data_IF_890572708658
#
_entry.id   IF_890572708658
#
_cell.length_a   1.000
_cell.length_b   1.000
_cell.length_c   1.000
_cell.angle_alpha   90.00
_cell.angle_beta   90.00
_cell.angle_gamma   90.00
#
_symmetry.space_group_name_H-M   'P 1'
#
loop_
_entity.id
_entity.type
_entity.pdbx_description
1 polymer ?
#
# COMPACT_ATOMS: atom_id res chain seq x y z
N UNK A 1 -5.55 7.45 1.00
CA UNK A 1 -5.10 6.97 -0.43
C UNK A 1 -4.55 5.77 -0.02
N UNK A 2 -4.70 4.23 -1.71
CA UNK A 2 -4.60 2.96 -1.35
C UNK A 2 -3.28 2.80 -1.42
N UNK A 3 -2.23 2.11 -0.72
CA UNK A 3 -0.52 1.56 -1.05
C UNK A 3 -0.66 0.03 -0.80
N UNK A 4 0.04 -0.21 -1.62
CA UNK A 4 0.67 -1.72 -1.46
C UNK A 4 1.75 -2.08 -0.42
N UNK A 5 1.84 -2.39 0.75
CA UNK A 5 3.23 -2.95 1.76
C UNK A 5 3.37 -4.67 1.37
N UNK A 6 4.84 -4.32 0.42
CA UNK A 6 5.26 -5.72 0.55
C UNK A 6 6.23 -5.72 0.94
N UNK A 7 6.31 -7.12 1.65
CA UNK A 7 7.85 -7.47 2.48
C UNK A 7 8.83 -7.84 1.71
N UNK A 8 10.20 -7.32 2.30
CA UNK A 8 11.24 -7.36 1.55
C UNK A 8 11.45 -9.15 1.53
N UNK A 9 11.53 -9.26 0.30
CA UNK A 9 12.35 -11.10 -0.05
C UNK A 9 13.65 -11.28 1.13
N UNK A 10 13.53 -12.17 1.87
CA UNK A 10 14.50 -13.07 2.88
C UNK A 10 14.56 -12.10 4.23
N UNK A 11 13.54 -11.23 4.44
CA UNK A 11 12.87 -10.56 5.49
C UNK A 11 11.47 -11.51 6.43
N UNK A 12 11.96 -11.77 7.39
CA UNK A 12 10.24 -12.02 8.72
C UNK A 12 10.16 -10.69 8.65
N UNK A 13 9.00 -10.15 8.43
CA UNK A 13 8.90 -9.11 8.91
C UNK A 13 7.90 -8.96 10.51
N UNK A 14 8.52 -8.50 11.52
CA UNK A 14 7.80 -8.52 12.71
C UNK A 14 6.21 -7.99 12.58
N UNK A 15 5.08 -8.82 12.22
CA UNK A 15 3.83 -8.19 12.16
C UNK A 15 3.08 -7.54 13.40
N UNK A 16 3.72 -7.85 14.46
CA UNK A 16 3.15 -7.29 15.66
C UNK A 16 3.46 -5.51 15.14
N UNK A 17 4.98 -5.71 15.04
CA UNK A 17 5.31 -4.49 14.73
C UNK A 17 4.78 -3.47 13.55
N UNK A 18 4.17 -4.06 12.43
CA UNK A 18 3.66 -3.58 11.33
C UNK A 18 2.54 -2.92 11.60
N UNK A 19 1.96 -3.88 12.59
CA UNK A 19 0.22 -3.73 12.95
C UNK A 19 -0.18 -2.05 14.09
N UNK A 20 1.12 -2.59 14.82
CA UNK A 20 1.36 -1.44 15.94
C UNK A 20 1.42 0.28 14.74
N UNK A 21 2.62 0.40 13.94
CA UNK A 21 2.91 1.38 13.17
C UNK A 21 1.63 1.31 12.33
N UNK A 22 0.96 0.61 12.08
CA UNK A 22 -0.26 1.22 10.94
C UNK A 22 -1.29 1.85 11.61
N UNK A 23 -1.83 1.46 12.59
CA UNK A 23 -2.55 2.14 14.18
C UNK A 23 -2.35 2.89 14.48
N UNK A 24 -0.85 3.23 14.61
CA UNK A 24 -0.22 4.86 15.38
C UNK A 24 -0.41 5.74 14.31
N UNK A 25 -0.37 5.52 12.31
CA UNK A 25 -0.45 6.39 11.43
C UNK A 25 -1.80 6.73 10.52
N UNK A 26 -2.67 5.66 11.69
CA UNK A 26 -4.61 5.74 11.69
C UNK A 26 -3.91 4.92 9.85
N UNK A 27 -3.61 4.00 9.59
CA UNK A 27 -3.32 3.24 8.30
C UNK A 27 -4.97 2.40 8.18
N UNK A 28 -6.14 2.55 7.47
CA UNK A 28 -7.04 1.40 7.24
C UNK A 28 -6.48 0.38 6.65
N UNK A 29 -6.54 -1.01 7.61
CA UNK A 29 -6.19 -2.43 6.33
C UNK A 29 -7.46 -2.27 5.52
N UNK A 30 -6.88 -2.51 4.19
CA UNK A 30 -8.46 -2.41 3.04
C UNK A 30 -8.01 -4.31 2.52
N UNK A 31 -7.23 -4.83 2.64
CA UNK A 31 -6.95 -6.21 2.06
C UNK A 31 -5.87 -6.90 2.58
N UNK A 32 -6.27 -8.10 3.61
CA UNK A 32 -5.06 -9.06 4.31
C UNK A 32 -5.15 -10.01 3.77
N UNK A 33 -5.28 -10.33 2.39
CA UNK A 33 -5.65 -11.58 2.10
C UNK A 33 -4.22 -12.62 1.85
N UNK A 34 -3.36 -11.10 1.43
CA UNK A 34 -1.96 -12.00 1.49
C UNK A 34 -0.95 -11.84 2.64
N UNK A 35 -1.13 -11.57 3.69
CA UNK A 35 -0.55 -10.94 4.44
C UNK A 35 0.38 -12.39 5.09
N UNK A 36 1.92 -12.41 5.34
CA UNK A 36 2.55 -11.42 5.88
C UNK A 36 3.48 -10.71 4.28
N UNK A 37 3.21 -11.50 3.19
CA UNK A 37 4.25 -11.45 2.19
C UNK A 37 3.65 -9.55 1.50
N UNK A 38 2.22 -9.68 1.62
CA UNK A 38 1.56 -8.54 0.63
C UNK A 38 0.31 -8.09 1.54
N UNK A 39 0.08 -6.82 1.54
CA UNK A 39 -1.10 -6.26 2.45
C UNK A 39 -1.62 -4.79 1.63
N UNK A 40 -2.67 -4.62 1.65
CA UNK A 40 -3.38 -3.16 0.62
C UNK A 40 -4.37 -2.27 1.83
N UNK A 41 -3.45 -1.00 2.13
CA UNK A 41 -3.76 -0.31 3.27
C UNK A 41 -4.18 0.93 2.70
N UNK A 42 -5.44 1.31 3.26
CA UNK A 42 -5.67 3.22 3.19
C UNK A 42 -4.57 4.31 3.99
N UNK A 43 -4.37 5.44 3.67
CA UNK A 43 -3.30 5.82 4.62
C UNK A 43 -3.70 7.23 4.11
N UNK A 44 -3.41 8.28 4.49
CA UNK A 44 -3.15 9.69 4.00
C UNK A 44 -1.93 9.99 3.77
N UNK A 45 -1.83 10.70 2.45
CA UNK A 45 -0.27 11.12 1.81
C UNK A 45 0.62 11.70 2.76
N UNK A 46 0.08 12.35 3.69
CA UNK A 46 0.67 13.02 4.73
C UNK A 46 1.60 12.49 5.53
N UNK A 47 0.63 10.74 5.55
CA UNK A 47 1.29 9.89 6.92
C UNK A 47 2.54 9.04 6.09
N UNK A 48 2.20 8.86 4.93
CA UNK A 48 3.15 8.04 3.86
C UNK A 48 4.95 8.07 4.04
N UNK A 49 5.26 9.50 4.41
CA UNK A 49 6.33 9.61 4.72
C UNK A 49 7.21 8.86 5.97
N UNK A 50 6.46 9.05 6.99
CA UNK A 50 6.71 9.00 8.29
C UNK A 50 6.33 7.38 8.49
N UNK A 51 5.35 6.42 8.15
CA UNK A 51 4.89 5.40 7.94
C UNK A 51 6.46 4.43 7.01
N UNK A 52 6.52 5.15 5.53
CA UNK A 52 8.10 4.82 4.73
C UNK A 52 9.28 4.26 5.88
N UNK A 53 9.74 5.55 6.88
CA UNK A 53 10.35 5.50 7.23
C UNK A 53 11.20 4.36 8.11
N UNK A 54 9.77 4.47 8.97
CA UNK A 54 9.39 3.34 10.19
C UNK A 54 9.73 1.89 9.41
N UNK A 55 9.32 1.43 8.37
CA UNK A 55 8.85 0.20 7.75
C UNK A 55 10.14 -0.13 6.62
N UNK A 56 10.70 0.80 6.21
CA UNK A 56 12.06 0.70 5.14
C UNK A 56 12.82 -0.45 5.38
N UNK A 57 12.67 -0.63 6.35
CA UNK A 57 13.29 -2.04 7.06
C UNK A 57 13.21 -3.41 6.58
N UNK A 58 11.61 -3.78 6.46
CA UNK A 58 11.25 -5.31 6.55
C UNK A 58 10.17 -4.63 4.82
N UNK A 59 9.63 -3.97 5.09
CA UNK A 59 8.35 -3.60 3.61
C UNK A 59 8.75 -2.62 2.76
N UNK A 60 8.32 -2.62 1.48
CA UNK A 60 8.24 -1.03 0.49
C UNK A 60 6.71 -1.09 0.76
N UNK A 61 6.65 -0.03 0.20
CA UNK A 61 5.76 0.31 0.14
C UNK A 61 4.95 1.23 -1.59
N UNK A 62 4.38 0.64 -2.10
CA UNK A 62 4.19 1.29 -3.32
C UNK A 62 2.50 1.73 -3.82
N UNK A 63 2.37 3.06 -3.90
CA UNK A 63 1.11 3.26 -4.24
C UNK A 63 0.63 2.49 -5.07
N UNK A 64 -0.82 2.19 -4.96
CA UNK A 64 -1.93 1.37 -5.64
C UNK A 64 -2.01 2.00 -7.34
N UNK A 65 -1.95 1.24 -7.71
CA UNK A 65 -1.76 2.16 -9.17
C UNK A 65 -3.25 2.38 -9.57
N UNK A 66 -3.68 3.44 -9.88
CA UNK A 66 -4.97 3.73 -9.96
C UNK A 66 -4.86 3.55 -11.69
N UNK A 67 -5.91 2.02 -12.20
CA UNK A 67 -6.66 1.67 -13.22
C UNK A 67 -6.87 2.81 -13.75
N UNK A 68 -6.44 4.05 -15.35
CA UNK A 68 -7.22 4.80 -15.71
C UNK A 68 -7.99 3.49 -17.09
N UNK A 69 -8.91 3.94 -16.91
CA UNK A 69 -9.43 2.85 -17.98
C UNK A 69 -9.64 3.71 -19.31
N UNK A 70 -8.58 3.51 -20.52
CA UNK A 70 -8.59 4.66 -21.68
C UNK A 70 -10.65 4.31 -21.84
N UNK A 71 -10.76 5.57 -21.92
CA UNK A 71 -12.18 5.92 -22.66
C UNK A 71 -12.52 5.65 -23.99
N UNK A 72 -13.77 4.86 -23.96
CA UNK A 72 -13.68 4.66 -25.82
C UNK A 72 -13.88 5.70 -26.85
N UNK A 73 -12.96 6.70 -27.25
CA UNK A 73 -13.16 7.04 -28.39
C UNK A 73 -13.86 7.18 -29.43
N UNK A 74 -15.06 7.47 -29.21
CA UNK A 74 -16.54 7.63 -30.19
C UNK A 74 -15.72 8.22 -31.25
N UNK A 75 -15.37 7.22 -32.02
CA UNK A 75 -14.93 7.85 -33.51
C UNK A 75 -16.09 7.94 -34.48
N UNK A 76 -16.70 9.36 -33.74
CA UNK A 76 -18.02 9.64 -35.35
C UNK A 76 -17.43 9.63 -36.25
N UNK A 77 -17.63 8.31 -37.50
CA UNK A 77 -17.70 8.70 -38.73
C UNK A 77 -18.65 9.35 -39.55
N UNK A 78 -18.31 11.06 -40.17
CA UNK A 78 -18.77 11.43 -40.93
C UNK A 78 -20.05 10.59 -41.97
#
# INVERSE_FOLDING_TARGET
>A
MRFILKCKKGKKPDLKKATVTLDIHGANLVDGSLFPVMVLIDLEETDLRSLKEELDQEWEIYPEKIYQVPSPRKVIKK
#
